data_IF_488531750359
#
_entry.id   IF_488531750359
#
_cell.length_a   1.000
_cell.length_b   1.000
_cell.length_c   1.000
_cell.angle_alpha   90.00
_cell.angle_beta   90.00
_cell.angle_gamma   90.00
#
_symmetry.space_group_name_H-M   'P 1'
#
loop_
_entity.id
_entity.type
_entity.pdbx_description
1 polymer ?
#
# COMPACT_ATOMS: atom_id res chain seq x y z
N UNK A 1 4.81 -19.18 -12.91
CA UNK A 1 3.78 -19.91 -12.49
C UNK A 1 4.24 -19.70 -10.48
N UNK A 2 4.29 -18.49 -10.27
CA UNK A 2 4.47 -18.64 -8.54
C UNK A 2 3.10 -18.69 -8.19
N UNK A 3 3.00 -19.62 -7.46
CA UNK A 3 2.25 -19.92 -6.15
C UNK A 3 2.32 -19.07 -4.93
N UNK A 4 1.19 -17.86 -4.73
CA UNK A 4 0.93 -17.13 -3.97
C UNK A 4 0.40 -18.17 -3.16
N UNK A 5 1.24 -18.26 -1.73
CA UNK A 5 0.47 -19.18 -0.74
C UNK A 5 1.62 -19.17 0.86
N UNK A 6 1.31 -18.34 1.62
CA UNK A 6 1.61 -17.84 2.68
C UNK A 6 1.22 -17.28 3.53
N UNK A 7 -0.68 -17.49 4.12
CA UNK A 7 -1.38 -16.76 5.31
C UNK A 7 -0.67 -16.34 6.23
N UNK A 8 -0.87 -15.06 6.55
CA UNK A 8 -0.71 -14.25 7.86
C UNK A 8 -2.64 -13.90 7.65
N UNK A 9 -3.47 -15.19 8.35
CA UNK A 9 -4.61 -15.02 9.10
C UNK A 9 -4.95 -13.91 10.04
N UNK A 10 -5.16 -12.70 9.79
CA UNK A 10 -5.74 -11.74 11.16
C UNK A 10 -7.35 -12.03 10.88
N UNK A 11 -7.84 -12.45 12.06
CA UNK A 11 -9.25 -12.50 12.11
C UNK A 11 -9.91 -11.45 11.87
N UNK A 12 -10.63 -11.42 10.43
CA UNK A 12 -11.60 -10.78 10.21
C UNK A 12 -12.83 -11.54 11.19
N UNK A 13 -13.39 -10.70 12.26
CA UNK A 13 -14.73 -10.85 13.05
C UNK A 13 -15.98 -11.03 12.35
N UNK A 14 -16.25 -12.44 11.99
CA UNK A 14 -17.57 -12.70 10.84
C UNK A 14 -18.78 -12.25 11.50
N UNK A 15 -19.27 -11.31 10.67
CA UNK A 15 -21.09 -11.15 10.80
C UNK A 15 -21.41 -11.14 9.63
N UNK A 16 -22.27 -12.61 9.36
CA UNK A 16 -23.07 -12.88 8.32
C UNK A 16 -24.69 -12.19 8.94
N UNK A 17 -25.85 -11.96 7.62
CA UNK A 17 -26.27 -13.48 7.25
C UNK A 17 -27.11 -12.83 6.03
N UNK A 18 -27.02 -14.46 5.53
CA UNK A 18 -27.89 -15.24 4.31
C UNK A 18 -28.71 -14.45 3.14
N UNK A 19 -28.36 -14.69 1.94
CA UNK A 19 -29.22 -14.51 1.00
C UNK A 19 -29.11 -15.16 -0.05
N UNK A 20 -29.79 -16.21 -0.69
CA UNK A 20 -29.75 -17.62 -1.64
C UNK A 20 -29.06 -16.80 -3.17
N UNK A 21 -28.39 -17.77 -3.46
CA UNK A 21 -27.83 -18.52 -4.83
C UNK A 21 -28.52 -18.33 -6.15
N UNK A 22 -27.51 -17.44 -6.85
CA UNK A 22 -27.47 -17.73 -8.18
C UNK A 22 -26.27 -18.71 -8.52
N UNK A 23 -26.15 -19.63 -8.63
CA UNK A 23 -24.70 -20.58 -9.09
C UNK A 23 -24.19 -20.29 -10.27
N UNK A 24 -23.17 -19.52 -10.31
CA UNK A 24 -21.56 -19.62 -11.47
C UNK A 24 -20.89 -21.26 -11.13
N UNK A 25 -20.55 -21.71 -11.89
CA UNK A 25 -19.78 -22.49 -12.30
C UNK A 25 -18.32 -22.47 -11.38
N UNK A 26 -18.37 -23.37 -10.21
CA UNK A 26 -17.20 -23.53 -9.56
C UNK A 26 -15.76 -23.83 -10.50
N UNK A 27 -15.08 -22.78 -10.61
CA UNK A 27 -13.40 -23.49 -10.63
C UNK A 27 -13.00 -24.01 -9.54
N UNK A 28 -12.92 -25.48 -9.30
CA UNK A 28 -12.35 -26.05 -8.52
C UNK A 28 -10.59 -25.79 -8.38
N UNK A 29 -10.14 -24.75 -7.58
CA UNK A 29 -8.69 -25.03 -7.22
C UNK A 29 -8.48 -25.89 -6.22
N UNK A 30 -8.35 -27.10 -6.89
CA UNK A 30 -7.52 -27.98 -6.55
C UNK A 30 -6.36 -27.48 -6.01
N UNK A 31 -6.34 -26.53 -4.62
CA UNK A 31 -5.51 -26.09 -3.56
C UNK A 31 -4.20 -27.90 -3.13
N UNK A 32 -3.27 -27.85 -4.26
CA UNK A 32 -2.32 -29.27 -3.76
C UNK A 32 -1.76 -28.75 -2.70
N UNK A 33 -1.09 -29.61 -1.79
CA UNK A 33 -0.76 -29.26 -0.21
C UNK A 33 0.70 -28.24 -1.03
N UNK A 34 0.53 -27.38 -0.21
CA UNK A 34 1.75 -26.29 0.15
C UNK A 34 3.01 -26.60 0.04
N UNK A 35 3.96 -26.70 -0.48
CA UNK A 35 5.69 -27.04 -1.23
C UNK A 35 6.26 -26.93 0.85
N UNK A 36 6.80 -28.17 0.82
CA UNK A 36 6.75 -28.09 2.35
C UNK A 36 8.34 -26.92 2.50
N UNK A 37 8.74 -25.98 2.68
CA UNK A 37 10.62 -25.43 3.17
C UNK A 37 11.04 -26.41 3.35
N UNK A 38 12.45 -26.09 2.24
CA UNK A 38 13.45 -27.34 2.73
C UNK A 38 14.14 -26.65 4.13
N UNK A 39 14.84 -27.58 4.34
CA UNK A 39 15.63 -26.77 6.17
C UNK A 39 16.23 -25.85 5.57
N UNK A 40 17.24 -25.48 4.52
CA UNK A 40 18.12 -24.86 4.11
C UNK A 40 17.32 -23.46 3.66
N UNK A 41 16.00 -23.46 3.34
CA UNK A 41 15.36 -22.41 3.42
C UNK A 41 14.38 -21.76 4.52
N UNK A 42 14.67 -22.55 5.53
CA UNK A 42 13.76 -22.08 6.87
C UNK A 42 15.06 -21.25 7.31
N UNK A 43 15.90 -22.10 7.25
CA UNK A 43 17.44 -21.33 8.03
C UNK A 43 17.78 -19.58 7.38
N UNK A 44 17.49 -19.41 6.39
CA UNK A 44 17.66 -18.35 5.48
C UNK A 44 16.37 -17.74 5.98
N UNK A 45 14.80 -18.00 5.65
CA UNK A 45 14.44 -17.47 6.34
C UNK A 45 14.49 -16.92 7.72
N UNK A 46 15.11 -17.42 8.65
CA UNK A 46 15.23 -17.03 10.07
C UNK A 46 16.16 -15.98 10.07
N UNK A 47 17.19 -16.26 9.64
CA UNK A 47 18.20 -15.24 9.19
C UNK A 47 17.96 -13.93 8.61
N UNK A 48 17.09 -13.62 7.62
CA UNK A 48 16.21 -12.67 6.96
C UNK A 48 15.74 -12.25 7.88
N UNK A 49 14.71 -12.61 8.80
CA UNK A 49 14.01 -12.51 9.99
C UNK A 49 14.91 -11.65 11.39
N UNK A 50 15.91 -12.37 11.64
CA UNK A 50 17.36 -11.90 12.75
C UNK A 50 17.52 -10.57 12.14
N UNK A 51 18.02 -10.76 10.66
CA UNK A 51 18.13 -9.28 9.93
C UNK A 51 17.02 -7.96 10.22
N UNK A 52 15.95 -8.09 10.19
CA UNK A 52 14.83 -7.48 10.41
C UNK A 52 14.69 -7.06 12.10
N UNK A 53 14.81 -7.87 12.52
CA UNK A 53 14.79 -7.72 13.82
C UNK A 53 16.32 -7.03 14.57
N UNK A 54 17.49 -7.20 14.71
CA UNK A 54 18.45 -6.29 14.47
C UNK A 54 18.70 -4.49 14.15
N UNK A 55 17.84 -4.34 12.47
CA UNK A 55 17.17 -3.24 12.10
C UNK A 55 16.62 -2.62 13.19
N UNK A 56 15.65 -3.01 13.79
CA UNK A 56 14.40 -2.88 14.79
C UNK A 56 15.66 -2.32 16.01
N UNK A 57 16.26 -2.82 16.52
CA UNK A 57 17.29 -2.42 17.79
C UNK A 57 18.30 -1.55 17.53
N UNK A 58 18.83 -1.49 16.17
CA UNK A 58 19.49 -0.28 16.24
C UNK A 58 19.04 1.00 15.74
N UNK A 59 18.16 0.74 14.41
CA UNK A 59 17.31 1.74 14.10
C UNK A 59 16.52 2.67 15.12
N UNK A 60 15.83 1.64 15.87
CA UNK A 60 15.67 2.61 17.11
C UNK A 60 16.19 3.59 18.10
N UNK A 61 17.03 3.54 18.51
CA UNK A 61 18.25 4.38 18.86
C UNK A 61 18.22 5.74 17.97
N UNK A 62 17.93 5.91 16.79
CA UNK A 62 17.55 7.18 16.52
C UNK A 62 16.46 7.83 17.04
N UNK A 63 16.73 9.24 17.15
CA UNK A 63 15.58 10.48 17.41
C UNK A 63 14.94 11.27 16.60
N UNK A 64 15.44 10.62 14.58
CA UNK A 64 14.56 11.49 14.01
C UNK A 64 13.46 10.77 13.50
N UNK A 65 12.52 11.35 13.17
CA UNK A 65 10.79 10.97 12.89
C UNK A 65 10.93 9.56 12.03
N UNK A 66 11.84 9.60 10.79
CA UNK A 66 11.58 9.10 9.86
C UNK A 66 12.36 7.29 10.25
N UNK A 67 13.44 7.44 10.91
CA UNK A 67 14.19 5.96 10.99
C UNK A 67 13.06 5.40 12.02
N UNK A 68 12.32 6.26 13.17
CA UNK A 68 11.88 5.49 14.06
C UNK A 68 10.20 4.98 13.56
N UNK A 69 10.27 5.62 12.39
CA UNK A 69 9.03 5.20 11.66
C UNK A 69 9.25 3.56 10.75
N UNK A 70 10.54 4.26 10.16
CA UNK A 70 10.99 2.91 9.85
C UNK A 70 11.00 1.54 10.43
N UNK A 71 11.60 1.83 11.57
CA UNK A 71 11.88 0.69 12.95
C UNK A 71 10.54 0.18 12.78
N UNK A 72 9.43 1.20 13.44
CA UNK A 72 8.06 1.09 13.57
C UNK A 72 7.39 -0.12 12.83
N UNK A 73 7.51 0.03 11.50
CA UNK A 73 6.95 -0.86 10.25
C UNK A 73 7.44 -1.87 10.13
N UNK A 74 8.91 -2.25 10.26
CA UNK A 74 9.78 -2.83 10.39
C UNK A 74 9.46 -4.07 12.01
N UNK A 75 9.38 -3.41 12.80
CA UNK A 75 8.75 -4.22 14.08
C UNK A 75 7.30 -5.07 13.81
N UNK A 76 5.98 -4.56 12.98
CA UNK A 76 5.18 -5.22 12.81
C UNK A 76 4.44 -6.75 12.96
N UNK A 77 5.80 -7.24 12.62
CA UNK A 77 5.29 -8.84 12.01
C UNK A 77 6.10 -9.64 13.58
N UNK A 78 6.78 -8.50 14.51
CA UNK A 78 6.99 -9.62 15.32
C UNK A 78 5.98 -9.22 16.66
N UNK A 79 5.45 -10.41 17.57
CA UNK A 79 4.72 -10.39 18.70
C UNK A 79 5.41 -9.89 19.68
N UNK A 80 7.06 -10.61 20.25
CA UNK A 80 7.40 -10.64 21.11
C UNK A 80 8.63 -9.85 21.07
N UNK A 81 8.64 -8.52 21.02
CA UNK A 81 9.93 -7.62 20.39
C UNK A 81 9.76 -7.48 22.45
N UNK A 82 10.92 -6.54 22.44
CA UNK A 82 11.70 -6.25 23.37
C UNK A 82 10.48 -5.04 24.00
N UNK A 83 10.06 -4.99 25.24
CA UNK A 83 9.21 -3.67 25.62
C UNK A 83 9.66 -2.00 25.17
N UNK A 84 9.02 -1.68 24.19
CA UNK A 84 9.48 -0.50 24.25
C UNK A 84 10.10 -0.32 22.74
N UNK A 85 10.42 -1.15 21.95
CA UNK A 85 10.52 -1.58 20.65
C UNK A 85 9.54 -1.98 19.49
N UNK A 86 8.71 -2.85 20.34
CA UNK A 86 7.47 -2.88 19.43
C UNK A 86 6.73 -1.72 18.59
N UNK A 87 5.58 -2.01 17.74
CA UNK A 87 5.33 -1.27 16.59
C UNK A 87 4.46 -0.12 17.21
N UNK A 88 3.85 -0.64 18.28
CA UNK A 88 2.78 0.82 18.93
C UNK A 88 3.32 1.71 19.49
N UNK A 89 4.60 1.22 20.69
CA UNK A 89 5.39 2.03 20.86
C UNK A 89 6.80 2.91 20.26
N UNK A 90 6.91 2.16 19.36
CA UNK A 90 7.99 2.91 18.25
C UNK A 90 7.45 3.89 17.07
N UNK A 91 5.63 3.64 16.80
CA UNK A 91 4.94 4.40 15.76
C UNK A 91 4.84 5.90 17.10
N UNK A 92 4.52 5.57 18.20
CA UNK A 92 4.32 6.82 19.11
C UNK A 92 5.50 7.49 19.24
N UNK A 93 6.44 7.00 19.47
CA UNK A 93 7.88 7.61 19.48
C UNK A 93 8.06 8.51 17.80
N UNK A 94 8.18 7.52 17.11
CA UNK A 94 7.79 8.45 15.73
C UNK A 94 6.82 9.73 15.90
N UNK A 95 5.71 9.45 15.96
CA UNK A 95 4.67 10.60 15.57
C UNK A 95 5.21 11.49 17.24
N UNK A 96 5.45 11.21 18.12
CA UNK A 96 6.04 12.50 19.20
C UNK A 96 7.61 13.60 18.51
N UNK A 97 8.28 12.36 17.91
CA UNK A 97 9.71 13.41 17.39
C UNK A 97 9.23 14.50 17.04
N UNK A 98 10.48 15.67 16.88
CA UNK A 98 10.55 16.95 16.34
C UNK A 98 10.51 16.21 14.90
N UNK A 99 9.53 17.15 14.16
CA UNK A 99 9.27 17.45 12.58
C UNK A 99 8.53 16.23 12.05
N UNK A 100 8.04 15.42 13.05
CA UNK A 100 7.11 14.15 12.67
C UNK A 100 5.76 14.57 11.70
N UNK A 101 5.55 14.17 10.70
CA UNK A 101 4.51 14.86 9.52
C UNK A 101 3.10 13.74 10.09
N UNK A 102 2.14 13.81 9.32
CA UNK A 102 0.87 13.04 9.31
C UNK A 102 1.05 11.85 9.37
N UNK A 103 2.10 11.72 8.48
CA UNK A 103 2.44 9.88 7.79
C UNK A 103 2.41 9.06 8.77
N UNK A 104 3.29 9.50 9.96
CA UNK A 104 3.47 9.00 11.68
C UNK A 104 2.11 8.29 12.51
N UNK A 105 1.41 9.46 12.31
CA UNK A 105 -0.18 9.46 12.86
C UNK A 105 -0.80 8.41 11.96
N UNK A 106 -0.97 8.65 10.65
CA UNK A 106 -1.91 7.52 9.48
C UNK A 106 -1.23 6.16 9.83
N UNK A 107 0.06 5.88 10.41
CA UNK A 107 0.19 4.75 10.30
C UNK A 107 -0.45 4.09 12.03
N UNK A 108 -0.39 5.09 12.55
CA UNK A 108 -1.32 5.02 14.16
C UNK A 108 -2.93 4.38 13.96
N UNK A 109 -3.42 4.86 12.42
CA UNK A 109 -4.69 4.51 12.61
C UNK A 109 -5.05 3.17 12.98
N UNK A 110 -4.55 2.52 13.03
CA UNK A 110 -4.72 0.87 13.08
C UNK A 110 -4.28 0.18 14.50
N UNK A 111 -3.77 1.40 15.34
CA UNK A 111 -3.24 0.94 16.58
C UNK A 111 -4.49 1.27 17.24
N UNK A 112 -5.61 0.49 17.90
CA UNK A 112 -6.27 0.32 18.63
C UNK A 112 -6.55 -0.56 19.94
N UNK A 113 -7.30 0.37 20.66
CA UNK A 113 -7.06 -0.35 22.45
C UNK A 113 -8.23 -1.13 22.01
N UNK A 114 -9.65 -1.37 21.45
CA UNK A 114 -10.47 -2.28 20.95
C UNK A 114 -11.82 -1.79 19.89
N UNK A 115 -11.96 -2.83 19.31
CA UNK A 115 -13.13 -2.37 17.75
C UNK A 115 -13.80 -0.75 17.85
N UNK A 116 -14.18 -0.64 19.59
CA UNK A 116 -14.72 0.97 19.16
C UNK A 116 -14.14 2.24 18.72
N UNK A 117 -12.92 1.64 19.26
CA UNK A 117 -11.44 2.56 18.64
C UNK A 117 -11.20 2.43 17.77
N UNK A 118 -11.45 1.49 16.58
CA UNK A 118 -11.11 1.44 15.35
C UNK A 118 -11.62 2.19 14.09
N UNK A 119 -10.95 2.99 13.36
CA UNK A 119 -9.55 3.19 13.87
C UNK A 119 -9.28 4.51 15.07
N UNK A 120 -7.92 4.17 15.25
CA UNK A 120 -7.31 5.03 16.33
C UNK A 120 -8.17 6.41 16.61
N UNK A 121 -9.29 6.43 17.08
CA UNK A 121 -9.77 7.78 17.63
C UNK A 121 -9.04 8.80 17.26
N UNK A 122 -7.73 9.19 18.13
CA UNK A 122 -6.88 10.16 18.69
C UNK A 122 -6.07 10.43 17.67
N UNK A 123 -5.30 9.54 16.57
CA UNK A 123 -5.05 9.43 15.01
C UNK A 123 -5.70 10.24 14.03
N UNK A 124 -6.91 9.60 14.25
CA UNK A 124 -7.61 10.44 13.57
C UNK A 124 -8.51 11.72 13.92
N UNK A 125 -8.18 12.03 14.69
CA UNK A 125 -8.60 13.45 14.80
C UNK A 125 -7.20 14.17 14.94
N UNK A 126 -6.23 14.18 14.68
CA UNK A 126 -4.96 14.51 14.78
C UNK A 126 -4.81 15.05 13.08
N UNK A 127 -5.08 13.36 12.17
CA UNK A 127 -4.76 13.85 10.89
C UNK A 127 -6.15 14.85 10.37
N UNK A 128 -7.90 14.90 10.99
CA UNK A 128 -8.43 15.86 10.74
C UNK A 128 -8.63 17.02 10.74
N UNK A 129 -7.81 16.98 11.80
CA UNK A 129 -6.79 18.67 12.15
C UNK A 129 -5.83 19.36 11.38
N UNK A 130 -4.75 18.16 11.04
CA UNK A 130 -3.49 18.33 10.59
C UNK A 130 -3.42 18.40 8.63
N UNK A 131 -4.18 17.54 8.44
CA UNK A 131 -3.95 17.11 7.19
C UNK A 131 -5.36 16.71 6.25
N UNK A 132 -6.41 17.99 6.81
CA UNK A 132 -7.54 18.04 6.35
C UNK A 132 -7.85 18.38 4.46
N UNK A 133 -6.79 18.77 4.29
CA UNK A 133 -6.42 18.90 2.67
C UNK A 133 -6.21 17.91 1.74
N UNK A 134 -5.76 16.69 2.89
CA UNK A 134 -6.04 14.87 2.07
C UNK A 134 -7.40 14.35 2.22
N UNK A 135 -7.64 14.08 0.68
CA UNK A 135 -8.33 12.91 0.71
C UNK A 135 -8.93 11.77 1.39
N UNK A 136 -7.61 10.85 1.54
CA UNK A 136 -7.27 9.88 1.77
C UNK A 136 -7.94 9.73 3.27
N UNK A 137 -8.00 10.82 4.08
CA UNK A 137 -8.54 11.37 5.51
C UNK A 137 -10.18 10.49 5.80
N UNK A 138 -10.49 11.50 4.33
CA UNK A 138 -11.87 11.62 4.73
C UNK A 138 -12.24 10.27 3.52
N UNK A 139 -11.65 9.50 2.76
CA UNK A 139 -12.16 8.15 2.55
C UNK A 139 -11.82 7.14 3.76
N UNK A 140 -11.13 6.94 4.64
CA UNK A 140 -11.28 6.40 5.61
C UNK A 140 -12.64 6.87 6.72
N UNK A 141 -13.07 8.06 6.43
CA UNK A 141 -14.74 8.34 6.82
C UNK A 141 -15.69 7.26 6.11
N UNK A 142 -15.32 7.81 5.03
CA UNK A 142 -16.34 6.98 3.97
C UNK A 142 -16.45 5.20 4.43
N UNK A 143 -15.19 4.62 4.31
CA UNK A 143 -15.31 3.18 4.60
C UNK A 143 -15.55 2.89 5.70
N UNK A 144 -15.38 3.32 7.00
CA UNK A 144 -16.32 3.05 8.20
C UNK A 144 -17.96 3.72 8.26
N UNK A 145 -18.16 4.59 6.89
CA UNK A 145 -19.42 4.77 7.15
C UNK A 145 -20.52 3.78 6.54
N UNK A 146 -19.47 3.38 4.97
CA UNK A 146 -20.50 2.15 4.56
C UNK A 146 -20.00 0.64 5.21
N UNK A 147 -19.32 0.55 6.25
CA UNK A 147 -19.59 -0.82 7.19
C UNK A 147 -20.89 -0.65 8.20
N UNK A 148 -20.62 0.62 8.55
CA UNK A 148 -22.33 1.28 9.41
C UNK A 148 -23.34 0.97 8.75
N UNK A 149 -23.55 0.91 7.63
CA UNK A 149 -24.72 1.22 6.38
C UNK A 149 -25.14 2.44 6.58
N UNK A 150 -24.46 3.41 6.88
CA UNK A 150 -24.96 4.84 7.07
C UNK A 150 -24.60 5.92 5.60
N UNK A 151 -25.58 5.82 5.15
CA UNK A 151 -25.36 6.30 3.49
C UNK A 151 -25.55 7.97 3.75
N UNK A 152 -25.86 8.51 4.90
CA UNK A 152 -25.65 9.95 5.10
C UNK A 152 -24.14 10.84 5.66
N UNK A 153 -23.63 9.17 6.57
CA UNK A 153 -22.19 9.73 6.29
C UNK A 153 -21.39 9.53 5.55
N UNK A 154 -21.69 8.51 4.78
CA UNK A 154 -20.93 8.67 3.28
C UNK A 154 -20.79 9.47 2.63
N UNK A 155 -22.08 10.25 1.97
CA UNK A 155 -22.14 11.68 1.44
C UNK A 155 -21.12 12.30 1.75
N UNK A 156 -21.25 12.45 3.23
CA UNK A 156 -20.97 14.02 3.69
C UNK A 156 -19.51 13.53 3.93
N UNK A 157 -18.83 12.46 3.90
CA UNK A 157 -17.19 11.69 3.98
C UNK A 157 -16.78 12.08 2.32
N UNK A 158 -18.04 11.52 1.15
CA UNK A 158 -17.43 11.99 0.16
C UNK A 158 -17.48 13.51 -0.39
N UNK A 159 -18.54 14.04 -0.02
CA UNK A 159 -18.18 15.47 -0.31
C UNK A 159 -16.70 16.40 0.22
N UNK A 160 -16.54 16.07 1.75
CA UNK A 160 -15.19 16.44 2.71
C UNK A 160 -14.04 15.69 1.37
N UNK A 161 -14.14 14.48 1.28
CA UNK A 161 -13.00 14.00 0.43
C UNK A 161 -13.25 14.68 -1.12
N UNK A 162 -14.02 15.09 -1.46
CA UNK A 162 -14.27 16.18 -3.10
C UNK A 162 -13.76 17.52 -2.67
N UNK A 163 -13.57 17.67 -1.55
CA UNK A 163 -13.24 19.07 -1.16
C UNK A 163 -11.43 18.89 -1.17
N UNK A 164 -10.75 18.58 -0.67
CA UNK A 164 -9.73 18.01 -0.42
C UNK A 164 -8.83 18.37 -1.77
N UNK A 165 -6.97 19.07 -1.34
CA UNK A 165 -6.86 18.88 -2.65
C UNK A 165 -5.88 18.44 -2.81
N UNK A 166 -5.51 17.02 -2.43
CA UNK A 166 -4.49 16.41 -2.64
C UNK A 166 -5.16 14.78 -2.27
N UNK A 167 -4.42 13.66 -2.72
CA UNK A 167 -4.73 12.82 -1.89
C UNK A 167 -3.04 12.16 -2.03
N UNK A 168 -3.32 11.48 -0.80
CA UNK A 168 -1.80 10.91 -0.16
C UNK A 168 -2.03 9.57 0.92
N UNK A 169 -1.65 8.77 0.43
CA UNK A 169 -1.98 7.66 1.15
C UNK A 169 -0.87 7.52 2.33
N UNK A 170 0.05 8.28 2.00
CA UNK A 170 1.30 7.67 3.16
C UNK A 170 2.53 6.67 2.63
N UNK A 171 2.19 5.80 1.52
CA UNK A 171 2.64 4.75 1.39
C UNK A 171 4.31 5.48 1.41
N UNK A 172 4.31 6.29 0.05
CA UNK A 172 5.87 6.56 -0.27
C UNK A 172 6.74 7.39 0.95
N UNK A 173 6.10 7.70 1.67
CA UNK A 173 6.84 8.33 3.27
C UNK A 173 7.11 7.18 4.25
N UNK A 174 6.16 5.95 4.19
CA UNK A 174 6.30 4.90 5.38
C UNK A 174 7.10 4.35 4.25
N UNK A 175 7.64 3.76 3.03
CA UNK A 175 8.15 3.44 2.37
C UNK A 175 9.59 4.18 2.56
N UNK A 176 9.92 5.22 2.65
CA UNK A 176 11.02 6.17 2.78
C UNK A 176 11.84 5.76 4.05
N UNK A 177 10.86 5.68 5.09
CA UNK A 177 11.76 5.35 6.64
C UNK A 177 11.93 4.16 6.80
N UNK A 178 11.18 3.11 5.69
CA UNK A 178 11.69 1.85 6.12
C UNK A 178 13.34 1.59 5.05
N UNK A 179 12.88 2.66 3.57
CA UNK A 179 14.55 2.44 3.64
C UNK A 179 15.65 3.22 3.53
N UNK A 180 15.35 4.27 4.95
CA UNK A 180 16.46 4.58 5.49
C UNK A 180 16.78 3.37 6.73
N UNK A 181 15.61 2.80 7.25
CA UNK A 181 15.79 2.11 8.12
C UNK A 181 16.80 0.80 8.02
N UNK A 182 16.50 0.11 6.90
CA UNK A 182 17.33 -1.15 6.11
C UNK A 182 18.65 -0.41 5.32
N UNK A 183 19.41 0.38 5.27
CA UNK A 183 20.23 0.63 4.96
C UNK A 183 21.43 1.04 6.18
N UNK A 184 20.85 0.54 7.30
CA UNK A 184 21.54 0.97 8.66
C UNK A 184 22.47 -0.12 9.03
N UNK A 185 22.13 -1.43 8.46
CA UNK A 185 22.94 -2.81 8.78
C UNK A 185 22.98 -3.06 7.25
N UNK A 186 24.39 -3.90 6.97
CA UNK A 186 24.33 -4.95 5.79
C UNK A 186 23.68 -6.39 6.64
N UNK A 187 22.97 -6.93 5.90
CA UNK A 187 23.00 -8.13 6.03
C UNK A 187 23.77 -9.36 5.75
N UNK A 188 23.43 -10.05 7.10
CA UNK A 188 24.62 -11.17 7.09
C UNK A 188 24.34 -12.47 5.51
N UNK A 189 25.95 -12.83 5.97
CA UNK A 189 25.78 -14.10 4.56
C UNK A 189 24.60 -15.15 4.51
N UNK A 190 24.11 -15.43 5.73
CA UNK A 190 23.57 -16.50 6.04
C UNK A 190 21.86 -16.06 5.47
N UNK A 191 21.80 -14.90 5.02
CA UNK A 191 20.00 -14.21 4.79
C UNK A 191 19.91 -14.57 2.90
N UNK A 192 21.35 -14.90 2.09
CA UNK A 192 21.33 -15.56 1.19
C UNK A 192 22.13 -16.86 0.56
N UNK A 193 22.55 -17.60 1.16
CA UNK A 193 23.04 -18.89 1.57
C UNK A 193 21.88 -19.56 0.98
N UNK A 194 22.29 -20.74 -0.03
CA UNK A 194 21.50 -21.38 -1.07
C UNK A 194 20.01 -20.58 -1.60
N UNK A 195 20.08 -19.45 -1.94
CA UNK A 195 19.16 -18.66 -2.53
C UNK A 195 18.80 -19.50 -4.19
N UNK A 196 17.71 -19.47 -4.12
CA UNK A 196 17.22 -20.07 -5.52
C UNK A 196 15.82 -19.65 -5.77
N UNK A 197 15.17 -19.85 -7.50
CA UNK A 197 14.14 -19.84 -7.66
C UNK A 197 13.54 -17.91 -7.46
N UNK A 198 14.77 -17.41 -7.78
CA UNK A 198 15.00 -15.94 -7.74
C UNK A 198 14.67 -15.39 -6.63
N UNK A 199 14.66 -16.04 -5.22
CA UNK A 199 14.99 -15.14 -3.66
C UNK A 199 16.43 -14.36 -4.32
N UNK A 200 16.38 -13.54 -2.95
CA UNK A 200 17.41 -12.65 -2.94
C UNK A 200 18.86 -13.36 -2.47
N UNK A 201 19.56 -13.32 -3.76
CA UNK A 201 20.92 -14.14 -3.68
C UNK A 201 22.18 -13.14 -2.56
N UNK A 202 21.83 -11.76 -3.20
CA UNK A 202 22.87 -10.92 -2.95
C UNK A 202 22.28 -9.87 -1.64
N UNK A 203 23.27 -9.16 -0.81
CA UNK A 203 22.73 -8.14 0.10
C UNK A 203 21.73 -7.16 0.12
N UNK A 204 22.15 -6.70 -1.50
CA UNK A 204 21.18 -5.55 -1.41
C UNK A 204 19.22 -5.86 -2.07
N UNK A 205 19.14 -7.22 -2.79
CA UNK A 205 18.55 -7.86 -2.61
C UNK A 205 17.22 -7.91 -1.73
N UNK A 206 18.21 -8.63 -0.34
CA UNK A 206 18.01 -8.74 0.62
C UNK A 206 16.89 -7.57 1.47
N UNK A 207 17.90 -6.36 1.39
CA UNK A 207 17.84 -5.46 2.23
C UNK A 207 15.91 -4.85 1.06
N UNK A 208 16.33 -4.89 -0.26
CA UNK A 208 15.04 -4.90 -0.83
C UNK A 208 13.62 -5.50 -1.05
N UNK A 209 14.11 -6.59 -0.75
CA UNK A 209 13.14 -7.64 0.09
C UNK A 209 12.57 -7.35 1.59
N UNK A 210 13.00 -7.23 2.37
CA UNK A 210 12.83 -6.68 3.55
C UNK A 210 11.87 -5.09 3.90
N UNK A 211 12.44 -4.30 2.61
CA UNK A 211 11.97 -2.98 2.62
C UNK A 211 10.67 -3.52 1.48
N UNK A 212 10.51 -3.84 1.04
CA UNK A 212 8.88 -4.29 0.69
C UNK A 212 8.13 -5.16 1.44
N UNK A 213 8.31 -6.68 1.79
CA UNK A 213 7.37 -7.14 2.97
C UNK A 213 7.03 -6.08 3.68
N UNK A 214 7.98 -5.27 4.91
CA UNK A 214 7.72 -4.37 5.57
C UNK A 214 6.45 -3.95 5.27
N UNK A 215 6.24 -3.14 3.70
CA UNK A 215 5.41 -2.18 3.75
C UNK A 215 4.06 -2.84 3.04
N UNK A 216 4.37 -4.25 3.27
CA UNK A 216 2.49 -4.75 2.53
C UNK A 216 1.53 -4.44 3.50
N UNK A 217 1.82 -4.41 4.47
CA UNK A 217 0.85 -4.56 5.55
C UNK A 217 0.69 -2.62 5.66
N UNK A 218 0.72 -1.94 4.61
CA UNK A 218 0.48 -0.39 5.12
C UNK A 218 -1.24 0.04 4.45
N UNK A 219 -1.59 0.83 5.63
CA UNK A 219 -3.00 1.03 5.62
C UNK A 219 -3.38 1.82 4.80
N UNK A 220 -4.28 1.44 3.85
CA UNK A 220 -5.05 2.19 2.44
C UNK A 220 -6.62 2.43 2.80
N UNK A 221 -6.93 3.55 2.32
CA UNK A 221 -8.18 3.23 2.06
C UNK A 221 -9.35 2.41 1.53
N UNK A 222 -10.35 1.62 1.76
CA UNK A 222 -10.71 0.82 0.80
C UNK A 222 -11.45 1.97 0.17
N UNK A 223 -11.73 1.17 -1.53
CA UNK A 223 -11.59 2.19 -2.60
C UNK A 223 -12.99 1.65 -3.00
N UNK A 224 -13.92 0.55 -2.60
CA UNK A 224 -15.12 -0.30 -3.13
C UNK A 224 -16.34 0.53 -3.20
N UNK A 225 -16.47 1.28 -1.70
CA UNK A 225 -17.57 1.95 -1.75
C UNK A 225 -17.89 3.38 -1.81
N UNK A 226 -16.28 3.89 -2.14
CA UNK A 226 -16.64 4.84 -3.34
C UNK A 226 -16.91 4.76 -4.91
N UNK A 227 -16.42 3.72 -5.52
CA UNK A 227 -16.47 3.09 -6.69
C UNK A 227 -18.26 2.82 -6.53
N UNK A 228 -18.89 2.56 -5.22
CA UNK A 228 -20.49 1.96 -5.62
C UNK A 228 -20.90 3.42 -5.27
N UNK A 229 -20.91 4.30 -4.57
CA UNK A 229 -20.96 5.69 -4.35
C UNK A 229 -21.40 6.69 -5.78
N UNK A 230 -20.33 6.14 -6.91
CA UNK A 230 -20.00 6.97 -7.90
C UNK A 230 -20.53 6.13 -9.41
N UNK A 231 -20.68 4.96 -9.14
CA UNK A 231 -21.29 4.60 -9.71
C UNK A 231 -22.86 4.95 -10.63
N UNK A 232 -23.03 4.53 -12.13
CA UNK A 232 -24.08 5.73 -12.87
C UNK A 232 -25.58 5.50 -12.11
N UNK A 233 -25.57 4.77 -11.65
CA UNK A 233 -27.15 4.56 -11.41
C UNK A 233 -27.34 5.08 -9.72
N UNK A 234 -26.09 5.11 -8.92
CA UNK A 234 -26.09 5.45 -7.59
C UNK A 234 -26.45 6.98 -7.76
N UNK A 235 -25.55 7.68 -8.53
CA UNK A 235 -25.50 9.02 -8.89
C UNK A 235 -26.42 9.72 -9.59
N UNK A 236 -27.24 8.91 -10.17
CA UNK A 236 -28.51 9.26 -11.15
C UNK A 236 -29.44 9.29 -10.27
N UNK A 237 -29.25 9.01 -8.47
CA UNK A 237 -30.41 9.27 -7.45
C UNK A 237 -30.41 10.21 -6.94
N UNK A 238 -29.29 10.68 -6.79
CA UNK A 238 -28.56 12.19 -5.76
C UNK A 238 -27.80 13.31 -6.59
N UNK A 239 -29.08 14.12 -6.42
CA UNK A 239 -28.38 15.44 -7.22
C UNK A 239 -27.31 16.39 -6.43
N UNK A 240 -26.14 16.25 -6.73
CA UNK A 240 -24.54 17.27 -6.27
C UNK A 240 -23.48 15.42 -6.26
N UNK A 241 -23.94 14.29 -5.78
CA UNK A 241 -22.78 13.37 -6.18
C UNK A 241 -22.05 13.19 -6.95
N UNK A 242 -22.80 13.24 -8.44
CA UNK A 242 -21.91 13.39 -9.37
C UNK A 242 -20.62 14.64 -9.68
N UNK A 243 -21.01 15.49 -9.00
CA UNK A 243 -19.79 16.52 -8.91
C UNK A 243 -18.51 16.28 -8.05
N UNK A 244 -19.29 15.70 -6.72
CA UNK A 244 -17.88 15.48 -5.62
C UNK A 244 -17.17 14.30 -6.09
N UNK A 245 -18.07 13.36 -6.92
CA UNK A 245 -17.44 12.38 -7.34
C UNK A 245 -16.27 12.42 -8.85
N UNK A 246 -17.01 13.27 -9.56
CA UNK A 246 -15.83 13.74 -10.48
C UNK A 246 -14.63 14.54 -10.09
N UNK A 247 -14.63 15.84 -8.65
CA UNK A 247 -13.85 15.96 -8.27
C UNK A 247 -13.02 15.35 -7.33
N UNK A 248 -13.52 14.79 -6.45
CA UNK A 248 -12.67 13.61 -6.28
C UNK A 248 -11.76 12.47 -7.18
N UNK A 249 -12.51 12.39 -8.29
CA UNK A 249 -11.67 11.65 -9.38
C UNK A 249 -10.57 12.49 -9.57
N UNK A 250 -10.65 13.24 -10.16
CA UNK A 250 -10.03 14.15 -10.43
C UNK A 250 -8.44 14.19 -9.52
N UNK A 251 -8.71 14.51 -8.29
CA UNK A 251 -7.99 14.49 -7.29
C UNK A 251 -6.75 13.14 -7.03
N UNK A 252 -8.01 11.82 -7.24
CA UNK A 252 -7.18 10.46 -7.03
C UNK A 252 -6.48 10.18 -8.39
N UNK A 253 -6.50 11.47 -9.65
CA UNK A 253 -5.63 10.53 -11.25
C UNK A 253 -4.49 11.39 -10.52
N UNK A 254 -3.91 12.32 -9.80
CA UNK A 254 -3.05 12.74 -9.46
C UNK A 254 -2.52 12.62 -7.99
N UNK A 255 -3.08 11.42 -7.32
CA UNK A 255 -2.73 11.26 -5.78
C UNK A 255 -0.90 9.91 -6.16
N UNK A 256 -1.34 9.69 -4.75
CA UNK A 256 -0.22 9.23 -4.48
C UNK A 256 -0.25 8.23 -4.97
N UNK A 257 -0.94 7.04 -5.59
CA UNK A 257 -1.44 5.37 -5.48
C UNK A 257 -1.69 5.39 -6.99
N UNK A 258 -1.00 4.17 -7.02
CA UNK A 258 -1.39 3.84 -8.69
C UNK A 258 -3.10 3.09 -8.15
N UNK A 259 -3.53 2.66 -7.52
CA UNK A 259 -4.84 2.06 -6.98
C UNK A 259 -5.88 3.31 -7.11
N UNK A 260 -5.23 4.25 -6.80
CA UNK A 260 -6.23 5.65 -6.34
C UNK A 260 -6.20 6.20 -7.90
N UNK A 261 -5.28 6.44 -8.17
CA UNK A 261 -5.34 6.78 -9.99
C UNK A 261 -6.05 6.01 -11.12
N UNK A 262 -6.28 4.38 -10.46
CA UNK A 262 -7.07 3.48 -11.23
C UNK A 262 -8.51 4.17 -10.73
N UNK A 263 -8.72 4.15 -9.94
CA UNK A 263 -9.98 4.95 -9.39
C UNK A 263 -10.31 5.64 -10.00
N UNK A 264 -9.77 6.75 -9.80
CA UNK A 264 -10.12 8.14 -10.62
C UNK A 264 -10.22 8.36 -11.76
N UNK A 265 -9.15 7.62 -12.61
CA UNK A 265 -9.58 6.94 -14.30
C UNK A 265 -11.11 6.06 -14.43
N UNK A 266 -11.45 5.54 -13.96
CA UNK A 266 -12.90 4.23 -13.58
C UNK A 266 -14.06 5.89 -13.50
N UNK A 267 -13.88 6.34 -12.25
CA UNK A 267 -14.99 7.07 -12.14
C UNK A 267 -14.91 8.65 -12.97
N UNK A 268 -14.09 8.91 -13.51
CA UNK A 268 -14.09 9.63 -14.64
C UNK A 268 -14.44 9.36 -16.11
N UNK A 269 -14.19 8.20 -16.57
CA UNK A 269 -14.52 7.20 -17.85
C UNK A 269 -16.29 6.92 -17.77
N UNK A 270 -16.53 6.60 -16.56
CA UNK A 270 -17.80 6.34 -16.13
C UNK A 270 -18.75 7.33 -16.26
N UNK A 271 -18.53 8.68 -15.41
CA UNK A 271 -19.35 9.71 -15.10
C UNK A 271 -19.48 10.82 -16.33
N UNK A 272 -18.18 10.77 -17.47
CA UNK A 272 -18.01 11.92 -18.17
C UNK A 272 -17.50 11.00 -19.61
N UNK A 273 -18.61 10.56 -20.22
CA UNK A 273 -18.70 9.59 -21.39
C UNK A 273 -17.84 10.50 -22.39
N UNK A 274 -17.63 12.23 -23.19
CA UNK A 274 -16.46 12.22 -23.56
C UNK A 274 -15.25 12.36 -23.69
N UNK A 275 -14.52 12.26 -22.77
CA UNK A 275 -13.63 12.12 -22.53
C UNK A 275 -12.89 10.74 -22.04
N UNK A 276 -13.73 9.63 -22.33
CA UNK A 276 -13.74 7.67 -21.97
C UNK A 276 -12.65 7.38 -22.42
N UNK A 277 -12.27 7.38 -24.07
CA UNK A 277 -11.62 6.98 -24.30
C UNK A 277 -9.98 7.52 -24.10
N UNK A 278 -10.11 8.83 -23.56
CA UNK A 278 -8.95 9.34 -23.24
C UNK A 278 -8.15 8.45 -21.94
N UNK A 279 -9.81 8.71 -21.29
CA UNK A 279 -9.31 7.65 -19.08
C UNK A 279 -9.32 6.23 -19.60
N UNK A 280 -9.30 5.84 -20.68
CA UNK A 280 -9.60 4.23 -20.88
C UNK A 280 -7.83 3.90 -21.47
N UNK A 281 -7.54 4.91 -22.16
CA UNK A 281 -6.22 4.98 -22.84
C UNK A 281 -5.03 5.59 -21.64
N UNK A 282 -5.49 6.13 -20.69
CA UNK A 282 -4.34 6.46 -19.18
C UNK A 282 -4.49 5.25 -18.49
N UNK A 283 -5.82 4.35 -18.32
CA UNK A 283 -5.88 2.96 -17.51
C UNK A 283 -5.10 2.00 -18.24
N UNK A 284 -5.42 2.14 -19.20
CA UNK A 284 -4.27 0.98 -19.87
C UNK A 284 -2.75 0.99 -19.87
N UNK A 285 -2.15 2.61 -19.53
CA UNK A 285 -1.28 3.08 -19.29
C UNK A 285 -0.85 2.61 -18.11
N UNK A 286 -1.31 3.22 -17.41
CA UNK A 286 -1.38 2.82 -15.89
C UNK A 286 -0.99 1.21 -15.40
N UNK A 287 -2.13 0.43 -15.81
CA UNK A 287 -1.79 -0.90 -16.06
C UNK A 287 -0.26 -1.46 -16.92
N UNK A 288 0.20 -0.84 -17.76
CA UNK A 288 1.58 -1.09 -18.15
C UNK A 288 2.44 -0.83 -17.49
N UNK A 289 2.40 0.31 -16.79
CA UNK A 289 3.32 0.78 -15.57
C UNK A 289 3.74 0.00 -14.54
N UNK A 290 2.41 -0.15 -13.86
CA UNK A 290 2.66 -1.20 -12.54
C UNK A 290 2.84 -2.79 -13.37
N UNK A 291 2.83 -3.12 -14.03
CA UNK A 291 2.99 -4.30 -14.54
C UNK A 291 4.60 -4.44 -14.90
N UNK A 292 5.43 -3.83 -15.74
CA UNK A 292 6.41 -3.70 -15.89
C UNK A 292 7.58 -3.05 -14.67
N UNK A 293 6.98 -2.12 -13.49
CA UNK A 293 7.47 -2.20 -12.60
C UNK A 293 7.34 -3.40 -11.75
N UNK A 294 6.41 -3.96 -11.50
CA UNK A 294 6.39 -5.58 -10.93
C UNK A 294 7.62 -6.52 -11.37
N UNK A 295 7.79 -6.62 -12.77
CA UNK A 295 8.61 -7.17 -13.20
C UNK A 295 10.13 -6.67 -12.87
N UNK A 296 10.58 -5.33 -12.96
CA UNK A 296 11.67 -4.54 -12.05
C UNK A 296 11.63 -5.13 -10.81
N UNK A 297 11.45 -5.03 -10.08
CA UNK A 297 11.31 -5.25 -8.58
C UNK A 297 11.32 -6.87 -8.15
N UNK A 298 10.77 -7.74 -9.23
CA UNK A 298 11.00 -9.34 -9.14
C UNK A 298 12.63 -9.19 -9.09
N UNK A 299 12.78 -8.79 -10.85
CA UNK A 299 14.49 -9.04 -11.01
C UNK A 299 15.26 -8.30 -10.09
N UNK A 300 15.05 -7.15 -9.34
CA UNK A 300 16.14 -6.50 -8.56
C UNK A 300 16.40 -7.70 -6.97
N UNK A 301 15.21 -8.40 -6.88
CA UNK A 301 16.12 -9.49 -5.71
C UNK A 301 17.41 -10.45 -6.25
N UNK A 302 17.66 -10.26 -7.27
CA UNK A 302 19.12 -11.14 -7.89
C UNK A 302 19.80 -9.94 -8.27
N UNK A 303 19.23 -8.36 -8.84
CA UNK A 303 20.31 -7.59 -9.89
C UNK A 303 20.63 -6.66 -8.44
N UNK A 304 21.55 -6.70 -7.77
CA UNK A 304 21.78 -5.32 -6.89
C UNK A 304 22.20 -4.21 -7.39
N UNK A 305 22.25 -4.39 -8.32
CA UNK A 305 22.39 -2.78 -9.08
C UNK A 305 21.02 -2.03 -9.35
N UNK A 306 19.86 -2.87 -9.50
CA UNK A 306 19.03 -2.37 -9.76
C UNK A 306 17.68 -2.24 -7.95
N UNK A 307 18.71 -3.19 -7.49
CA UNK A 307 18.08 -3.13 -5.60
C UNK A 307 18.38 -1.84 -5.28
N UNK A 308 19.87 -1.59 -5.53
CA UNK A 308 20.00 -0.09 -5.25
C UNK A 308 19.99 0.77 -5.30
N UNK A 309 19.47 0.90 -7.22
CA UNK A 309 18.90 1.88 -7.45
C UNK A 309 17.80 2.18 -6.91
N UNK A 310 16.85 1.10 -7.08
CA UNK A 310 15.69 0.88 -6.35
C UNK A 310 15.46 1.58 -4.54
N UNK A 311 16.66 1.19 -3.59
CA UNK A 311 16.82 1.33 -2.57
C UNK A 311 16.70 3.03 -2.24
N UNK A 312 17.87 3.47 -2.89
CA UNK A 312 17.94 4.78 -3.18
C UNK A 312 17.12 5.91 -3.60
N UNK A 313 16.37 5.08 -4.74
CA UNK A 313 14.93 6.20 -5.11
C UNK A 313 14.26 6.20 -3.98
N UNK A 314 13.84 4.92 -3.47
CA UNK A 314 12.79 5.01 -2.43
C UNK A 314 13.32 5.78 -1.17
N UNK A 315 14.60 5.68 -0.63
CA UNK A 315 14.86 6.79 0.28
C UNK A 315 14.80 8.44 0.07
N UNK A 316 14.96 8.38 -1.07
CA UNK A 316 14.34 10.05 -1.62
C UNK A 316 12.97 10.60 -1.47
N UNK A 317 11.95 9.53 -1.09
CA UNK A 317 10.52 9.43 -0.76
C UNK A 317 9.54 10.13 -1.87
N UNK A 318 8.45 10.93 -1.62
CA UNK A 318 7.56 10.69 -2.64
C UNK A 318 6.41 10.08 -2.43
N UNK A 319 5.74 10.09 -3.59
CA UNK A 319 4.58 8.91 -3.69
C UNK A 319 4.97 7.82 -4.11
N UNK A 320 3.99 6.94 -4.13
CA UNK A 320 4.31 5.52 -5.11
C UNK A 320 4.18 5.70 -6.26
N UNK A 321 3.31 6.48 -6.89
CA UNK A 321 3.50 6.89 -8.17
C UNK A 321 4.92 7.46 -8.59
N UNK A 322 5.47 8.07 -8.08
CA UNK A 322 6.41 8.55 -8.31
C UNK A 322 8.09 7.88 -8.41
N UNK A 323 7.55 6.81 -7.28
CA UNK A 323 8.75 5.77 -7.14
C UNK A 323 8.69 4.78 -8.37
N UNK A 324 7.32 5.02 -8.93
CA UNK A 324 7.09 3.58 -9.82
C UNK A 324 7.37 4.05 -11.33
N UNK A 325 7.14 5.83 -11.41
CA UNK A 325 7.64 6.69 -13.00
C UNK A 325 8.70 6.62 -12.64
N UNK A 326 9.92 6.86 -11.57
CA UNK A 326 11.11 7.48 -11.76
C UNK A 326 11.79 5.80 -12.03
N UNK A 327 11.41 4.86 -11.26
CA UNK A 327 12.18 3.45 -11.80
C UNK A 327 12.02 3.20 -12.99
N UNK A 328 10.56 3.33 -13.92
CA UNK A 328 10.55 2.76 -15.42
C UNK A 328 11.57 3.76 -16.33
N UNK A 329 11.60 5.14 -15.43
CA UNK A 329 12.56 5.80 -16.66
C UNK A 329 14.10 5.77 -16.40
N UNK A 330 14.72 5.73 -14.89
CA UNK A 330 15.68 5.17 -14.79
C UNK A 330 16.22 3.90 -15.62
N UNK A 331 15.24 2.94 -16.09
CA UNK A 331 15.17 1.46 -16.72
C UNK A 331 15.28 1.68 -18.30
N UNK A 332 14.58 3.07 -18.60
CA UNK A 332 14.37 3.52 -19.75
C UNK A 332 13.65 2.10 -20.29
N UNK A 333 11.87 1.93 -19.72
CA UNK A 333 10.64 2.08 -20.19
C UNK A 333 10.00 2.44 -20.15
N UNK A 334 9.34 2.72 -21.69
CA UNK A 334 8.15 3.74 -22.23
C UNK A 334 6.88 3.65 -20.89
N UNK A 335 6.31 5.10 -20.87
CA UNK A 335 5.54 4.90 -20.05
C UNK A 335 4.17 4.92 -20.44
N UNK A 336 4.05 4.90 -21.86
CA UNK A 336 2.61 4.38 -22.74
C UNK A 336 2.44 2.66 -23.02
N UNK A 337 1.61 2.42 -22.93
CA UNK A 337 1.38 1.01 -23.16
C UNK A 337 1.65 1.01 -24.73
N UNK A 338 2.21 -0.02 -25.07
CA UNK A 338 1.94 -0.22 -26.35
C UNK A 338 0.98 -0.30 -27.20
N UNK A 339 0.96 0.35 -28.71
CA UNK A 339 -0.34 0.29 -29.16
C UNK A 339 -0.90 -1.07 -29.43
N UNK A 340 -1.62 -1.65 -29.01
CA UNK A 340 -2.44 -2.81 -29.40
C UNK A 340 -2.04 -3.32 -30.50
N UNK A 341 -1.03 -4.71 -30.76
CA UNK A 341 -0.68 -5.13 -31.97
C UNK A 341 -1.84 -5.39 -32.87
N UNK A 342 -2.64 -5.02 -33.65
CA UNK A 342 -3.75 -4.60 -34.21
C UNK A 342 -3.98 -6.11 -34.38
N UNK A 343 -4.75 -6.75 -34.40
CA UNK A 343 -5.66 -8.00 -35.09
C UNK A 343 -5.19 -8.23 -35.91
N UNK A 344 -3.39 -8.53 -36.60
CA UNK A 344 -3.34 -9.10 -38.10
C UNK A 344 -4.08 -10.21 -38.41
N UNK A 345 -5.11 -9.93 -39.57
CA UNK A 345 -5.30 -10.44 -40.50
C UNK A 345 -5.32 -11.74 -40.61
#
# INVERSE_FOLDING_TARGET
>A
MFATGSAFATPAAQLAPDSAATSSPAITSTAGPAPKVSPADQKRIDAIQQYQHDLVNVVALRAEPDYLLGAAILAKPFTDQTPGLDFDALSQRAAAATGAGPAAEWTRLGVCKDKSDCPNAKADAYLKKHAAGNAAIWLVDLDLAAANKDAAAERKALARAASAQTYDDYYGKVLAGVGKAVAVLPPLADTTQGAHDGQPDNGEGVRLFVAINATQSHLRPDLGPLVELCGKDAVARHAGTRADCLKLAHTLQWGSSPIARAVGLHIQAELNPDDRAQDEQASRNLAWQVHQYSGLLQRALTDPSLASQWLMTARNGGTELSLILATLRANQIPLDAPADAGSGK
#
